data_IF_745651346190
#
_entry.id   IF_745651346190
#
_cell.length_a   1.000
_cell.length_b   1.000
_cell.length_c   1.000
_cell.angle_alpha   90.00
_cell.angle_beta   90.00
_cell.angle_gamma   90.00
#
_symmetry.space_group_name_H-M   'P 1'
#
loop_
_entity.id
_entity.type
_entity.pdbx_description
1 polymer ?
#
# COMPACT_ATOMS: atom_id res chain seq x y z
N UNK A 1 -9.04 15.33 1.10
CA UNK A 1 -9.00 13.80 0.61
C UNK A 1 -9.62 12.53 1.52
N UNK A 2 -10.25 12.10 0.85
CA UNK A 2 -10.99 10.40 1.45
C UNK A 2 -10.33 9.55 0.94
N UNK A 3 -9.83 8.67 2.53
CA UNK A 3 -8.78 7.36 2.44
C UNK A 3 -9.70 6.54 3.12
N UNK A 4 -9.79 5.46 2.28
CA UNK A 4 -10.01 3.96 2.57
C UNK A 4 -9.08 3.26 3.37
N UNK A 5 -8.86 2.43 4.25
CA UNK A 5 -8.48 1.52 4.79
C UNK A 5 -8.72 -0.28 4.39
N UNK A 6 -8.34 -0.56 3.60
CA UNK A 6 -9.05 -1.96 3.48
C UNK A 6 -7.88 -3.01 4.39
N UNK A 7 -8.52 -3.24 5.80
CA UNK A 7 -7.90 -4.17 6.55
C UNK A 7 -8.18 -5.36 6.09
N UNK A 8 -7.23 -6.44 6.45
CA UNK A 8 -7.41 -7.61 5.60
C UNK A 8 -6.19 -8.58 6.70
N UNK A 9 -6.75 -9.11 8.18
CA UNK A 9 -6.28 -9.46 9.29
C UNK A 9 -7.02 -10.79 9.08
N UNK A 10 -6.69 -12.03 9.37
CA UNK A 10 -7.22 -13.15 10.05
C UNK A 10 -8.44 -12.86 11.30
N UNK A 11 -7.56 -12.40 12.18
CA UNK A 11 -7.68 -11.57 13.38
C UNK A 11 -7.29 -10.90 14.00
N UNK A 12 -7.59 -9.37 13.27
CA UNK A 12 -7.20 -8.00 13.87
C UNK A 12 -6.38 -7.78 15.22
N UNK A 13 -7.70 -8.13 16.03
CA UNK A 13 -7.61 -8.32 17.83
C UNK A 13 -6.32 -9.05 18.49
N UNK A 14 -6.35 -9.75 17.67
CA UNK A 14 -4.60 -10.85 18.08
C UNK A 14 -3.27 -10.18 17.41
N UNK A 15 -3.60 -9.24 16.38
CA UNK A 15 -2.23 -8.63 15.70
C UNK A 15 -1.81 -7.48 16.68
N UNK A 16 -0.52 -7.44 16.82
CA UNK A 16 0.40 -6.11 17.44
C UNK A 16 0.05 -5.22 16.65
N UNK A 17 0.71 -5.21 15.78
CA UNK A 17 1.10 -4.45 14.24
C UNK A 17 -0.24 -3.59 13.51
N UNK A 18 -0.57 -4.66 12.69
CA UNK A 18 -2.03 -4.07 12.06
C UNK A 18 -3.16 -3.70 12.73
N UNK A 19 -3.26 -4.09 14.20
CA UNK A 19 -4.14 -3.80 15.30
C UNK A 19 -3.97 -2.23 15.47
N UNK A 20 -2.77 -1.86 15.92
CA UNK A 20 -1.83 -0.46 16.18
C UNK A 20 -2.20 0.21 14.91
N UNK A 21 -1.82 0.04 13.82
CA UNK A 21 -2.12 0.53 12.50
C UNK A 21 -3.58 1.07 12.21
N UNK A 22 -4.44 -0.03 12.19
CA UNK A 22 -6.25 0.10 12.11
C UNK A 22 -6.20 1.21 13.02
N UNK A 23 -5.90 1.29 14.76
CA UNK A 23 -5.99 2.08 15.34
C UNK A 23 -5.95 3.36 15.41
N UNK A 24 -4.41 3.30 14.64
CA UNK A 24 -3.92 5.17 14.52
C UNK A 24 -4.51 6.16 13.26
N UNK A 25 -5.40 4.75 12.24
CA UNK A 25 -5.82 5.31 11.21
C UNK A 25 -7.31 5.67 11.93
N UNK A 26 -7.98 5.05 11.98
CA UNK A 26 -9.33 5.54 13.31
C UNK A 26 -9.40 6.93 13.72
N UNK A 27 -8.25 7.03 13.93
CA UNK A 27 -8.28 8.91 14.65
C UNK A 27 -8.28 9.80 13.54
N UNK A 28 -8.05 9.55 12.38
CA UNK A 28 -7.71 10.42 11.76
C UNK A 28 -9.35 11.02 11.02
N UNK A 29 -9.20 12.45 11.06
CA UNK A 29 -10.72 13.14 9.86
C UNK A 29 -10.15 12.50 8.16
N UNK A 30 -11.70 12.11 8.18
CA UNK A 30 -11.76 11.80 6.14
C UNK A 30 -10.90 10.11 6.33
N UNK A 31 -10.88 9.64 7.08
CA UNK A 31 -10.30 8.10 7.16
C UNK A 31 -11.23 7.28 7.17
N UNK A 32 -11.71 6.09 6.76
CA UNK A 32 -12.23 4.95 6.90
C UNK A 32 -11.69 3.73 7.03
N UNK A 33 -11.81 2.83 8.22
CA UNK A 33 -11.05 1.64 8.16
C UNK A 33 -12.29 0.94 8.11
N UNK A 34 -11.67 -0.10 7.48
CA UNK A 34 -12.69 -1.10 7.27
C UNK A 34 -12.64 -2.78 6.81
N UNK A 35 -12.26 -2.88 8.25
CA UNK A 35 -12.02 -4.49 8.70
C UNK A 35 -12.65 -5.91 7.46
N UNK A 36 -12.10 -6.10 6.53
CA UNK A 36 -13.10 -7.26 5.64
C UNK A 36 -13.58 -8.52 6.49
N UNK A 37 -12.07 -9.06 7.44
CA UNK A 37 -12.60 -9.71 8.29
C UNK A 37 -13.78 -9.78 9.42
N UNK A 38 -14.36 -9.12 9.70
CA UNK A 38 -15.19 -8.58 10.76
C UNK A 38 -16.27 -8.31 9.89
N UNK A 39 -16.13 -7.74 8.44
CA UNK A 39 -17.53 -7.35 8.00
C UNK A 39 -18.44 -8.76 7.45
N UNK A 40 -17.13 -9.45 7.04
CA UNK A 40 -16.94 -10.66 6.17
C UNK A 40 -16.85 -12.25 6.77
N UNK A 41 -17.14 -12.18 8.17
CA UNK A 41 -16.80 -13.55 8.75
C UNK A 41 -17.16 -15.00 7.80
N UNK A 42 -17.45 -15.00 7.11
CA UNK A 42 -18.43 -16.10 6.20
C UNK A 42 -17.74 -16.26 4.92
N UNK A 43 -16.69 -14.90 4.68
CA UNK A 43 -16.28 -14.74 3.43
C UNK A 43 -17.30 -14.27 2.36
N UNK A 44 -18.66 -13.95 2.47
CA UNK A 44 -19.78 -13.73 1.66
C UNK A 44 -19.62 -12.06 1.17
N UNK A 45 -18.99 -11.61 0.90
CA UNK A 45 -18.74 -10.34 0.35
C UNK A 45 -19.78 -9.56 -0.34
N UNK A 46 -19.99 -8.54 -0.29
CA UNK A 46 -21.20 -7.51 -0.79
C UNK A 46 -20.34 -6.87 -1.85
N UNK A 47 -20.26 -7.13 -3.00
CA UNK A 47 -19.50 -6.75 -4.07
C UNK A 47 -20.24 -5.23 -3.87
N UNK A 48 -21.39 -4.89 -4.37
CA UNK A 48 -21.57 -3.47 -4.39
C UNK A 48 -21.58 -2.62 -3.11
N UNK A 49 -21.49 -3.06 -2.19
CA UNK A 49 -21.59 -1.95 -1.11
C UNK A 49 -19.92 -1.61 -0.88
N UNK A 50 -18.88 -2.97 -1.48
CA UNK A 50 -17.38 -2.53 -1.58
C UNK A 50 -16.91 -1.77 -2.67
N UNK A 51 -18.04 -1.89 -3.46
CA UNK A 51 -17.97 -1.18 -4.97
C UNK A 51 -18.10 0.36 -4.57
N UNK A 52 -18.94 0.89 -3.82
CA UNK A 52 -19.46 2.02 -3.38
C UNK A 52 -18.64 2.55 -2.63
N UNK A 53 -18.36 1.69 -1.39
CA UNK A 53 -17.19 2.35 -0.53
C UNK A 53 -15.49 3.05 -1.49
N UNK A 54 -15.34 1.85 -2.34
CA UNK A 54 -14.46 2.66 -3.63
C UNK A 54 -14.54 3.85 -4.19
N UNK A 55 -15.95 4.06 -4.55
CA UNK A 55 -16.04 4.82 -5.31
C UNK A 55 -16.21 6.23 -4.47
N UNK A 56 -16.65 5.95 -3.12
CA UNK A 56 -16.52 7.25 -2.64
C UNK A 56 -15.44 7.55 -1.61
N UNK A 57 -14.47 7.06 -2.16
CA UNK A 57 -12.68 7.66 -1.30
C UNK A 57 -11.81 7.54 -2.62
N UNK A 58 -10.90 8.52 -2.30
CA UNK A 58 -9.95 8.90 -3.42
C UNK A 58 -8.78 7.79 -3.67
N UNK A 59 -8.38 7.74 -1.83
CA UNK A 59 -7.13 6.49 -1.84
C UNK A 59 -7.39 5.56 -1.14
N UNK A 60 -6.80 4.32 -1.79
CA UNK A 60 -7.50 2.71 -1.35
C UNK A 60 -5.81 2.34 -0.40
N UNK A 61 -5.93 2.19 0.91
CA UNK A 61 -4.80 1.27 1.60
C UNK A 61 -5.16 0.07 1.73
N UNK A 62 -4.34 -0.84 1.40
CA UNK A 62 -4.59 -2.37 1.29
C UNK A 62 -3.66 -2.50 2.55
N UNK A 63 -4.24 -2.93 3.59
CA UNK A 63 -3.16 -3.10 5.15
C UNK A 63 -3.54 -4.24 5.38
N UNK A 64 -2.39 -5.31 5.62
CA UNK A 64 -2.21 -6.62 5.62
C UNK A 64 -0.94 -6.86 6.10
N UNK A 65 -0.82 -8.22 6.79
CA UNK A 65 0.23 -8.95 6.93
C UNK A 65 0.67 -10.05 6.08
N UNK A 66 2.15 -9.78 5.31
CA UNK A 66 2.68 -10.51 4.48
C UNK A 66 3.10 -12.40 4.75
N UNK A 67 1.20 -12.60 4.30
CA UNK A 67 1.47 -13.96 4.77
C UNK A 67 2.00 -14.77 3.15
N UNK A 68 2.59 -15.35 3.32
CA UNK A 68 3.43 -16.53 2.32
C UNK A 68 3.39 -15.83 0.94
N UNK A 69 4.08 -14.72 1.15
CA UNK A 69 4.97 -13.72 0.10
C UNK A 69 3.70 -12.77 -0.69
N UNK A 70 2.12 -12.73 -0.08
CA UNK A 70 1.55 -12.40 -0.62
C UNK A 70 0.56 -11.87 0.74
N UNK A 71 -0.93 -11.84 0.63
CA UNK A 71 -1.86 -11.36 1.26
C UNK A 71 -2.77 -12.03 1.87
N UNK A 72 -3.52 -12.32 3.03
CA UNK A 72 -4.51 -13.15 2.96
C UNK A 72 -5.39 -13.65 2.40
N UNK A 73 -6.27 -14.22 2.48
CA UNK A 73 -7.15 -14.94 1.51
C UNK A 73 -8.62 -14.26 1.20
N UNK A 74 -9.07 -13.65 2.37
CA UNK A 74 -9.98 -12.63 2.15
C UNK A 74 -9.55 -11.30 1.00
N UNK A 75 -8.23 -10.87 1.33
CA UNK A 75 -8.12 -9.48 0.23
C UNK A 75 -8.25 -9.98 -1.00
N UNK A 76 -7.64 -11.15 -1.13
CA UNK A 76 -7.23 -11.97 -3.00
C UNK A 76 -8.73 -12.47 -3.07
N UNK A 77 -9.50 -13.22 -2.42
CA UNK A 77 -11.08 -12.74 -2.38
C UNK A 77 -12.16 -11.74 -3.12
N UNK A 78 -12.09 -10.74 -2.19
CA UNK A 78 -11.86 -9.07 -1.88
C UNK A 78 -11.51 -9.13 -3.28
N UNK A 79 -10.33 -8.76 -4.03
CA UNK A 79 -9.97 -8.34 -5.37
C UNK A 79 -10.75 -8.86 -6.40
N UNK A 80 -11.14 -10.35 -6.51
CA UNK A 80 -11.40 -10.97 -7.45
C UNK A 80 -12.81 -11.09 -7.49
N UNK A 81 -13.56 -10.46 -6.58
CA UNK A 81 -15.06 -10.31 -6.87
C UNK A 81 -15.63 -8.90 -6.75
N UNK A 82 -14.54 -8.12 -6.39
CA UNK A 82 -14.82 -6.42 -6.35
C UNK A 82 -14.58 -5.63 -7.29
N UNK A 83 -13.05 -6.42 -8.07
CA UNK A 83 -12.76 -5.60 -8.78
C UNK A 83 -13.55 -6.14 -10.13
N UNK A 84 -14.57 -6.25 -10.65
CA UNK A 84 -15.28 -7.09 -11.52
C UNK A 84 -15.63 -6.20 -13.26
N UNK A 85 -15.53 -7.18 -14.20
CA UNK A 85 -15.57 -6.77 -15.48
C UNK A 85 -16.66 -5.22 -15.42
N UNK A 86 -16.77 -4.29 -16.11
CA UNK A 86 -17.42 -3.42 -16.38
C UNK A 86 -17.20 -2.53 -15.69
N UNK A 87 -16.98 -2.54 -14.14
CA UNK A 87 -16.39 -1.80 -13.05
C UNK A 87 -15.07 -1.32 -12.56
N UNK A 88 -13.95 -2.04 -12.49
CA UNK A 88 -12.32 -1.88 -12.58
C UNK A 88 -11.89 -1.98 -13.79
N UNK A 89 -12.20 -2.53 -15.14
CA UNK A 89 -11.94 -2.76 -16.34
C UNK A 89 -12.88 -3.17 -17.59
N UNK A 90 -12.54 -3.29 -18.58
CA UNK A 90 -13.16 -3.50 -19.73
C UNK A 90 -14.40 -2.69 -19.89
N UNK A 91 -14.45 -1.50 -19.43
CA UNK A 91 -15.92 -0.83 -19.56
C UNK A 91 -15.63 0.98 -18.71
N UNK A 92 -16.27 1.45 -17.63
CA UNK A 92 -16.44 2.54 -16.77
C UNK A 92 -15.02 2.90 -16.38
N UNK A 93 -14.31 2.04 -16.31
CA UNK A 93 -13.06 2.26 -15.55
C UNK A 93 -12.88 3.38 -14.30
N UNK A 94 -14.08 2.77 -13.71
CA UNK A 94 -14.30 3.74 -12.30
C UNK A 94 -13.42 3.93 -10.96
N UNK A 95 -12.11 3.18 -11.55
CA UNK A 95 -11.28 3.06 -10.40
C UNK A 95 -10.13 4.46 -10.85
N UNK A 96 -10.29 4.56 -12.29
CA UNK A 96 -9.28 5.64 -12.98
C UNK A 96 -8.68 6.38 -12.38
N UNK A 97 -7.60 6.71 -11.93
CA UNK A 97 -7.10 7.94 -11.58
C UNK A 97 -6.96 7.90 -9.62
N UNK A 98 -7.39 6.78 -9.28
CA UNK A 98 -7.85 6.82 -7.88
C UNK A 98 -6.32 6.38 -7.67
N UNK A 99 -6.08 6.75 -6.20
CA UNK A 99 -4.64 6.03 -5.43
C UNK A 99 -4.58 4.75 -4.69
N UNK A 100 -3.65 4.04 -4.84
CA UNK A 100 -3.45 2.74 -4.25
C UNK A 100 -2.46 2.61 -3.63
N UNK A 101 -2.56 1.82 -2.17
CA UNK A 101 -0.93 1.69 -1.28
C UNK A 101 -1.04 0.60 -0.53
N UNK A 102 -0.14 -0.50 -0.67
CA UNK A 102 0.38 -1.49 0.13
C UNK A 102 0.56 -0.93 1.19
N UNK A 103 -0.20 -0.99 2.40
CA UNK A 103 0.77 -1.35 4.18
C UNK A 103 1.04 -2.43 4.47
N UNK A 104 2.28 -2.85 4.36
CA UNK A 104 2.16 -4.32 4.84
C UNK A 104 2.64 -4.81 6.01
N UNK A 105 2.50 -5.61 7.23
CA UNK A 105 4.10 -5.90 8.49
C UNK A 105 4.23 -7.63 7.64
N UNK A 106 5.89 -7.63 7.73
CA UNK A 106 6.86 -8.71 7.27
C UNK A 106 7.53 -9.06 8.69
N UNK A 107 7.25 -10.31 8.79
CA UNK A 107 8.00 -10.71 9.84
C UNK A 107 9.58 -10.77 9.97
N UNK A 108 10.05 -11.01 8.57
CA UNK A 108 11.82 -11.32 8.69
C UNK A 108 12.35 -9.98 8.44
N UNK A 109 13.97 -9.86 8.41
CA UNK A 109 14.26 -8.39 8.26
C UNK A 109 14.01 -8.01 6.78
N UNK A 110 14.75 -6.81 6.11
CA UNK A 110 14.63 -6.53 5.08
C UNK A 110 15.74 -7.05 4.67
N UNK A 111 17.19 -7.63 4.98
CA UNK A 111 18.20 -8.29 4.61
C UNK A 111 17.87 -9.15 3.90
N UNK A 112 16.99 -10.04 4.53
CA UNK A 112 16.49 -11.52 3.82
C UNK A 112 15.56 -11.43 2.82
N UNK A 113 15.07 -10.32 2.09
CA UNK A 113 14.24 -9.98 0.96
C UNK A 113 14.88 -8.88 -0.24
N UNK A 114 15.37 -10.28 -0.46
CA UNK A 114 16.98 -9.62 -2.24
C UNK A 114 17.58 -11.09 -1.98
N UNK A 115 18.25 -10.53 -3.81
CA UNK A 115 19.39 -11.28 -4.09
C UNK A 115 20.52 -11.72 -3.31
N UNK A 116 20.64 -13.52 -2.66
CA UNK A 116 21.24 -14.15 -1.67
C UNK A 116 21.08 -13.69 -0.14
N UNK A 117 19.28 -12.86 -0.33
CA UNK A 117 19.11 -13.25 1.52
C UNK A 117 17.99 -14.58 1.17
N UNK A 118 17.75 -14.83 2.37
CA UNK A 118 17.21 -16.19 2.75
C UNK A 118 15.79 -16.24 2.28
N UNK A 119 15.14 -15.03 2.00
CA UNK A 119 13.72 -15.04 1.10
C UNK A 119 13.41 -15.01 -0.85
N UNK A 120 15.03 -14.78 -0.80
CA UNK A 120 15.71 -14.41 -2.36
C UNK A 120 14.93 -13.36 -3.22
N UNK A 121 13.93 -12.42 -3.29
CA UNK A 121 13.32 -11.84 -4.07
C UNK A 121 12.95 -10.57 -2.79
N UNK A 122 12.88 -9.18 -3.21
CA UNK A 122 12.64 -8.43 -2.77
C UNK A 122 11.15 -7.83 -2.28
N UNK A 123 10.83 -7.62 -1.27
CA UNK A 123 9.14 -7.69 -1.00
C UNK A 123 8.66 -6.49 -2.41
N UNK A 124 9.18 -5.60 -3.02
CA UNK A 124 8.69 -4.80 -4.19
C UNK A 124 8.51 -6.07 -5.34
N UNK A 125 9.64 -6.67 -5.32
CA UNK A 125 8.75 -7.92 -6.83
C UNK A 125 7.91 -8.85 -5.91
N UNK A 126 7.54 -8.93 -5.07
CA UNK A 126 6.02 -9.93 -4.22
C UNK A 126 5.10 -9.25 -4.26
N UNK A 127 4.97 -7.44 -4.48
CA UNK A 127 4.51 -6.73 -4.57
C UNK A 127 3.32 -6.24 -6.00
N UNK A 128 4.26 -6.88 -6.74
CA UNK A 128 3.76 -7.04 -8.28
C UNK A 128 2.73 -6.94 -8.58
N UNK A 129 1.81 -8.34 -8.35
CA UNK A 129 0.74 -8.49 -8.35
C UNK A 129 -0.28 -7.39 -7.86
N UNK A 130 0.04 -6.70 -6.90
CA UNK A 130 -0.93 -5.44 -6.43
C UNK A 130 -0.68 -4.16 -7.35
N UNK A 131 0.81 -3.86 -7.42
CA UNK A 131 1.12 -3.08 -8.54
C UNK A 131 0.52 -2.99 -10.27
N UNK A 132 0.52 -4.11 -10.26
CA UNK A 132 -0.06 -4.82 -11.71
C UNK A 132 -1.85 -4.40 -11.72
N UNK A 133 -2.40 -5.05 -10.51
CA UNK A 133 -3.78 -5.04 -10.61
C UNK A 133 -4.31 -3.16 -10.24
N UNK A 134 -3.57 -2.72 -9.58
CA UNK A 134 -3.42 -1.22 -9.93
C UNK A 134 -3.57 -0.24 -11.21
N UNK A 135 -2.76 -0.53 -11.83
CA UNK A 135 -2.24 0.02 -13.43
C UNK A 135 -3.33 -0.56 -14.07
N UNK A 136 -3.69 -2.30 -14.29
CA UNK A 136 -4.90 -2.64 -15.09
C UNK A 136 -6.44 -1.90 -14.73
N UNK A 137 -6.41 -1.59 -13.37
CA UNK A 137 -7.96 -0.49 -13.05
C UNK A 137 -7.40 0.68 -13.74
N UNK A 138 -6.04 1.80 -14.13
CA UNK A 138 -6.30 2.48 -14.50
C UNK A 138 -5.68 3.39 -13.37
N UNK A 139 -5.64 2.98 -12.33
CA UNK A 139 -5.45 3.71 -10.52
C UNK A 139 -3.91 4.35 -11.05
N UNK A 140 -3.27 4.81 -9.25
CA UNK A 140 -2.20 5.14 -9.65
C UNK A 140 -1.83 4.45 -8.10
N UNK A 141 -0.89 3.49 -8.43
CA UNK A 141 -0.13 3.05 -7.13
C UNK A 141 1.15 3.30 -6.70
N UNK A 142 1.01 4.08 -5.34
CA UNK A 142 1.57 4.56 -4.54
C UNK A 142 2.77 3.70 -3.47
N UNK A 143 3.93 4.32 -3.23
CA UNK A 143 4.76 3.80 -2.72
C UNK A 143 4.71 3.18 -1.86
N UNK A 144 5.01 1.41 -1.51
CA UNK A 144 4.25 1.02 -0.52
C UNK A 144 4.92 1.38 1.31
N UNK A 145 4.12 0.86 2.11
CA UNK A 145 4.77 1.03 3.48
C UNK A 145 5.57 -0.15 4.03
N UNK A 146 6.57 -0.27 4.13
CA UNK A 146 6.88 -2.03 4.49
C UNK A 146 7.30 -1.92 5.70
N UNK A 147 7.17 -2.64 6.65
CA UNK A 147 7.91 -2.70 8.33
C UNK A 147 7.89 -4.21 8.56
N UNK A 148 8.93 -3.99 8.03
CA UNK A 148 10.05 -5.35 8.52
C UNK A 148 10.24 -5.75 10.25
N UNK A 149 10.75 -7.41 10.40
CA UNK A 149 10.95 -7.49 11.83
C UNK A 149 9.69 -7.33 12.64
N UNK A 150 8.73 -7.44 12.63
CA UNK A 150 7.56 -7.23 12.59
C UNK A 150 6.65 -8.26 13.94
N UNK A 151 7.19 -9.48 13.75
CA UNK A 151 7.70 -10.30 15.20
C UNK A 151 8.58 -10.01 16.03
N UNK A 152 9.66 -9.40 16.41
CA UNK A 152 10.36 -8.99 17.00
C UNK A 152 10.49 -7.40 17.20
N UNK A 153 9.81 -6.73 16.65
CA UNK A 153 9.62 -5.68 17.07
C UNK A 153 9.34 -5.18 18.41
N UNK A 154 9.71 -4.19 18.96
CA UNK A 154 8.98 -4.35 20.80
C UNK A 154 7.25 -3.10 20.46
N UNK A 155 6.95 -2.74 21.84
CA UNK A 155 6.06 -1.57 21.87
C UNK A 155 6.35 -0.59 21.29
N UNK A 156 7.58 -0.15 21.69
CA UNK A 156 8.02 1.71 20.87
C UNK A 156 8.15 1.14 19.33
N UNK A 157 8.42 0.47 19.06
CA UNK A 157 9.01 0.10 17.44
C UNK A 157 7.22 0.00 17.04
N UNK A 158 6.54 -0.42 17.27
CA UNK A 158 4.95 -0.94 17.08
C UNK A 158 4.34 0.81 16.85
N UNK A 159 4.44 1.44 17.95
CA UNK A 159 4.01 2.58 17.83
C UNK A 159 4.30 3.54 16.70
N UNK A 160 6.04 3.50 17.08
CA UNK A 160 6.48 4.19 15.63
C UNK A 160 6.07 4.13 14.77
N UNK A 161 5.99 2.92 14.59
CA UNK A 161 5.70 2.43 12.55
C UNK A 161 3.83 2.90 12.77
N UNK A 162 3.27 2.86 13.63
CA UNK A 162 2.06 3.30 13.78
C UNK A 162 1.92 4.83 13.00
N UNK A 163 2.67 5.64 14.18
CA UNK A 163 3.01 7.11 13.63
C UNK A 163 3.89 7.39 11.97
N UNK A 164 4.80 6.83 11.76
CA UNK A 164 5.73 6.64 10.68
C UNK A 164 4.63 6.20 9.33
N UNK A 165 3.49 5.19 9.35
CA UNK A 165 2.47 4.73 8.30
C UNK A 165 1.98 6.09 8.08
N UNK A 166 1.07 6.23 9.59
CA UNK A 166 0.11 7.67 9.03
C UNK A 166 0.74 9.25 8.10
N UNK A 167 2.12 9.23 8.60
CA UNK A 167 2.64 10.27 8.05
C UNK A 167 3.12 10.09 6.74
N UNK A 168 3.45 8.98 6.29
CA UNK A 168 3.78 8.02 4.88
C UNK A 168 2.15 8.14 4.05
N UNK A 169 1.33 7.39 4.73
CA UNK A 169 -0.25 7.21 3.94
C UNK A 169 -0.71 8.48 3.90
N UNK A 170 -0.89 9.20 4.38
CA UNK A 170 -1.76 10.82 4.31
C UNK A 170 -1.43 11.68 3.66
N UNK A 171 0.16 11.32 3.73
CA UNK A 171 1.15 12.15 2.75
C UNK A 171 0.72 12.68 1.44
N UNK A 172 -0.05 13.88 1.12
CA UNK A 172 -0.83 14.54 -0.25
C UNK A 172 0.19 14.34 -1.27
N UNK A 173 1.41 14.43 -1.44
CA UNK A 173 2.58 15.03 -1.88
C UNK A 173 3.31 13.54 -2.32
N UNK A 174 2.62 12.20 -1.90
CA UNK A 174 3.49 11.19 -2.21
C UNK A 174 3.29 10.45 -3.28
N UNK A 175 4.46 10.73 -4.53
CA UNK A 175 4.17 10.47 -5.93
C UNK A 175 5.35 9.45 -6.33
N UNK A 176 5.55 8.42 -6.54
CA UNK A 176 6.22 7.90 -7.29
C UNK A 176 7.00 8.82 -8.22
N UNK A 177 6.29 9.01 -9.67
CA UNK A 177 6.60 9.38 -10.66
C UNK A 177 7.11 10.41 -10.68
N UNK A 178 5.96 12.03 -9.64
CA UNK A 178 6.81 12.98 -9.34
C UNK A 178 8.01 13.20 -8.69
N UNK A 179 8.50 12.39 -7.88
CA UNK A 179 9.33 11.78 -6.98
C UNK A 179 10.81 11.73 -8.02
N UNK A 180 10.34 10.67 -8.78
CA UNK A 180 11.39 10.34 -10.47
C UNK A 180 12.25 11.61 -11.23
N UNK A 181 10.76 12.01 -11.24
CA UNK A 181 10.73 13.57 -12.20
C UNK A 181 12.39 14.23 -12.01
N UNK A 182 11.51 14.40 -10.56
CA UNK A 182 12.12 15.74 -9.98
C UNK A 182 13.82 14.94 -9.37
N UNK A 183 13.89 13.51 -9.04
CA UNK A 183 15.75 13.10 -9.31
C UNK A 183 16.42 13.60 -10.36
N UNK A 184 15.54 13.40 -11.79
CA UNK A 184 15.78 12.87 -13.06
C UNK A 184 16.18 14.66 -13.32
N UNK A 185 15.53 15.53 -13.18
CA UNK A 185 16.07 16.84 -13.25
C UNK A 185 17.05 17.65 -12.40
N UNK A 186 16.95 17.28 -11.16
CA UNK A 186 17.99 17.46 -10.62
C UNK A 186 19.08 16.87 -10.85
N UNK A 187 19.35 15.83 -11.34
CA UNK A 187 21.04 14.97 -11.66
C UNK A 187 21.27 15.28 -13.03
N UNK A 188 20.56 16.03 -13.86
CA UNK A 188 20.63 16.33 -15.08
C UNK A 188 20.91 17.97 -14.79
N UNK A 189 20.23 18.80 -13.82
CA UNK A 189 21.06 20.08 -13.66
C UNK A 189 22.39 19.92 -13.03
N UNK A 190 22.86 19.28 -12.32
CA UNK A 190 24.07 18.92 -11.73
C UNK A 190 25.35 18.51 -12.61
N UNK A 191 24.97 17.74 -13.71
CA UNK A 191 25.91 17.19 -14.55
C UNK A 191 25.74 18.54 -15.57
N UNK A 192 24.67 19.53 -15.96
CA UNK A 192 25.23 20.30 -16.41
C UNK A 192 25.88 21.69 -15.93
N UNK A 193 26.29 21.76 -14.81
CA UNK A 193 26.66 22.23 -13.91
C UNK A 193 28.46 22.47 -14.11
N UNK A 194 28.49 20.59 -14.04
CA UNK A 194 29.80 19.96 -13.95
C UNK A 194 30.72 20.49 -14.85
N UNK A 195 30.09 20.05 -16.24
CA UNK A 195 30.37 19.97 -17.81
C UNK A 195 30.32 21.77 -17.72
N UNK A 196 29.91 22.79 -17.35
CA UNK A 196 30.20 24.48 -17.44
C UNK A 196 31.26 24.59 -16.61
N UNK A 197 31.52 24.10 -15.52
CA UNK A 197 32.69 24.39 -14.57
C UNK A 197 34.02 23.80 -15.25
N UNK A 198 34.03 22.62 -16.08
CA UNK A 198 35.33 21.75 -16.94
C UNK A 198 35.88 22.46 -17.99
N UNK A 199 34.34 23.41 -18.61
CA UNK A 199 34.64 23.73 -19.94
C UNK A 199 34.88 25.27 -19.41
N UNK A 200 35.39 25.78 -18.28
CA UNK A 200 35.62 26.93 -17.94
C UNK A 200 37.54 27.16 -17.31
N UNK A 201 37.57 26.22 -17.58
CA UNK A 201 39.08 25.66 -16.79
C UNK A 201 40.07 25.64 -18.33
#
# INVERSE_FOLDING_TARGET
MKTLVLVAHPSIASSRVNRAWAEAFATQPDVTVHDLSAVYPEMDIDVLAEQQLLLDHDRIIMQFPLYWYSSPAILKLWQDLVLSTGFAYAGAHKLAGKEFMVATSIGAKEEDYRAGGHNHFSVDELLRPFEQMVNYCRGRYLTPFLFYRSIAADDAEVEQSARDLLRHALNVDIDPERDHETFTQFSIQKMFERISADAAE
#
